data_IF_923202218549
#
_entry.id   IF_923202218549
#
_cell.length_a   1.000
_cell.length_b   1.000
_cell.length_c   1.000
_cell.angle_alpha   90.00
_cell.angle_beta   90.00
_cell.angle_gamma   90.00
#
_symmetry.space_group_name_H-M   'P 1'
#
loop_
_entity.id
_entity.type
_entity.pdbx_description
1 polymer ?
#
# COMPACT_ATOMS: atom_id res chain seq x y z
N UNK A 1 15.13 32.95 5.60
CA UNK A 1 15.08 32.71 4.27
C UNK A 1 14.12 33.19 3.23
N UNK A 2 12.63 33.33 3.41
CA UNK A 2 12.41 33.60 2.04
C UNK A 2 11.82 34.91 1.97
N UNK A 3 12.32 35.71 3.06
CA UNK A 3 12.26 37.19 3.31
C UNK A 3 13.59 37.54 2.89
N UNK A 4 14.66 37.27 2.84
CA UNK A 4 16.14 37.24 2.36
C UNK A 4 16.38 37.10 0.51
N UNK A 5 15.24 36.10 0.28
CA UNK A 5 14.80 35.41 -1.35
C UNK A 5 14.99 36.90 -1.60
N UNK A 6 13.62 37.51 -1.32
CA UNK A 6 12.21 38.59 -1.76
C UNK A 6 13.72 39.58 -1.60
N UNK A 7 14.49 39.66 -0.91
CA UNK A 7 15.36 40.87 -0.85
C UNK A 7 16.73 40.72 -1.98
N UNK A 8 16.78 39.49 -2.30
CA UNK A 8 17.88 39.21 -2.81
C UNK A 8 17.86 39.27 -4.54
N UNK A 9 15.84 38.84 -4.81
CA UNK A 9 15.45 39.20 -6.04
C UNK A 9 15.29 40.87 -6.36
N UNK A 10 14.95 41.64 -5.87
CA UNK A 10 15.29 42.90 -5.45
C UNK A 10 16.59 43.89 -5.91
N UNK A 11 17.30 43.25 -5.54
CA UNK A 11 19.10 43.78 -5.36
C UNK A 11 20.09 42.28 -5.45
N UNK A 12 20.39 41.98 -6.43
CA UNK A 12 21.57 41.33 -7.06
C UNK A 12 22.71 41.32 -6.49
N UNK A 13 23.01 42.15 -5.16
CA UNK A 13 24.40 42.00 -4.72
C UNK A 13 25.32 41.02 -4.00
N UNK A 14 26.83 41.24 -3.93
CA UNK A 14 26.95 40.09 -3.29
C UNK A 14 26.74 39.92 -1.85
N UNK A 15 26.27 41.58 -0.71
CA UNK A 15 26.12 41.59 0.69
C UNK A 15 24.27 40.77 0.67
N UNK A 16 23.59 40.98 -0.59
CA UNK A 16 22.21 40.13 -0.11
C UNK A 16 22.03 38.88 -0.61
N UNK A 17 23.59 38.29 -1.55
CA UNK A 17 23.68 37.06 -1.57
C UNK A 17 24.45 36.29 -0.45
N UNK A 18 25.08 36.77 0.19
CA UNK A 18 25.52 36.54 1.42
C UNK A 18 24.44 36.48 3.04
N UNK A 19 23.51 37.66 2.68
CA UNK A 19 22.63 37.58 3.73
C UNK A 19 21.46 36.26 3.45
N UNK A 20 21.11 35.78 2.33
CA UNK A 20 20.38 34.56 2.03
C UNK A 20 21.24 33.22 2.44
N UNK A 21 22.67 33.34 2.18
CA UNK A 21 23.29 32.00 2.04
C UNK A 21 23.31 31.91 4.03
N UNK A 22 23.56 33.03 4.64
CA UNK A 22 23.67 32.91 6.43
C UNK A 22 22.47 31.88 6.50
N UNK A 23 21.14 33.05 5.75
CA UNK A 23 19.66 32.71 6.36
C UNK A 23 19.13 31.15 5.74
N UNK A 24 19.95 30.18 5.47
CA UNK A 24 19.96 28.99 5.11
C UNK A 24 20.43 27.99 6.33
N UNK A 25 21.44 28.93 7.42
CA UNK A 25 22.50 27.73 8.54
C UNK A 25 21.13 27.63 9.31
N UNK A 26 20.46 28.63 9.76
CA UNK A 26 19.70 28.23 10.91
C UNK A 26 18.31 27.14 10.66
N UNK A 27 17.92 27.11 9.39
CA UNK A 27 16.89 26.04 8.19
C UNK A 27 17.63 24.81 8.45
N UNK A 28 18.82 24.59 8.00
CA UNK A 28 19.81 23.74 7.82
C UNK A 28 19.77 22.80 8.94
N UNK A 29 20.38 23.94 10.18
CA UNK A 29 20.32 23.12 11.65
C UNK A 29 18.84 22.57 12.52
N UNK A 30 17.64 23.24 12.17
CA UNK A 30 16.61 22.84 12.16
C UNK A 30 15.97 21.41 11.48
N UNK A 31 16.54 21.81 10.24
CA UNK A 31 15.68 20.17 9.76
C UNK A 31 17.00 19.25 10.05
N UNK A 32 18.22 19.83 10.17
CA UNK A 32 19.36 18.62 10.85
C UNK A 32 18.99 18.05 12.49
N UNK A 33 18.18 19.23 13.42
CA UNK A 33 17.59 18.15 14.79
C UNK A 33 16.18 17.67 14.94
N UNK A 34 15.59 18.05 13.32
CA UNK A 34 14.48 16.97 12.98
C UNK A 34 14.86 15.81 12.72
N UNK A 35 15.53 15.71 11.79
CA UNK A 35 16.26 14.16 11.08
C UNK A 35 16.61 13.45 12.47
N UNK A 36 17.40 14.42 13.25
CA UNK A 36 17.84 13.34 14.23
C UNK A 36 17.21 12.91 15.21
N UNK A 37 16.03 13.85 15.51
CA UNK A 37 14.97 13.55 16.28
C UNK A 37 14.01 11.94 15.73
N UNK A 38 13.91 12.49 15.14
CA UNK A 38 12.65 11.41 13.92
C UNK A 38 13.73 9.88 13.26
N UNK A 39 15.00 10.24 13.49
CA UNK A 39 15.28 8.49 13.46
C UNK A 39 16.66 8.04 14.76
N UNK A 40 15.55 8.75 15.50
CA UNK A 40 16.01 8.18 17.30
C UNK A 40 15.40 6.91 17.00
N UNK A 41 15.67 5.68 18.05
CA UNK A 41 15.37 4.69 17.96
C UNK A 41 14.09 4.32 18.11
N UNK A 42 13.75 5.25 19.27
CA UNK A 42 11.96 5.25 19.62
C UNK A 42 11.23 5.89 18.58
N UNK A 43 11.51 6.39 17.25
CA UNK A 43 10.38 7.10 16.01
C UNK A 43 11.01 6.12 15.22
N UNK A 44 12.28 5.77 15.01
CA UNK A 44 12.48 5.12 13.46
C UNK A 44 11.35 4.00 13.40
N UNK A 45 10.69 3.74 12.00
CA UNK A 45 10.18 2.76 11.60
C UNK A 45 11.23 1.68 11.30
N UNK A 46 10.75 0.61 11.63
CA UNK A 46 11.66 -1.22 11.38
C UNK A 46 10.50 -1.50 10.47
N UNK A 47 10.88 -1.52 9.01
CA UNK A 47 10.17 -2.46 8.15
C UNK A 47 9.80 -3.73 8.43
N UNK A 48 8.81 -4.76 8.71
CA UNK A 48 8.40 -5.48 8.45
C UNK A 48 9.41 -6.88 7.88
N UNK A 49 9.94 -7.79 8.45
CA UNK A 49 10.84 -8.81 7.62
C UNK A 49 9.81 -9.98 7.50
N UNK A 50 9.18 -10.21 5.90
CA UNK A 50 8.19 -11.04 5.24
C UNK A 50 9.39 -11.99 4.83
N UNK A 51 8.96 -13.27 5.18
CA UNK A 51 9.34 -15.05 4.40
C UNK A 51 8.97 -14.93 2.80
N UNK A 52 9.30 -16.23 2.21
CA UNK A 52 8.79 -16.03 1.23
C UNK A 52 8.07 -16.41 1.36
N UNK A 53 7.38 -17.62 2.05
CA UNK A 53 6.04 -18.37 2.18
C UNK A 53 5.05 -17.23 2.80
N UNK A 54 5.67 -16.72 3.15
CA UNK A 54 4.38 -15.29 3.64
C UNK A 54 3.93 -14.42 2.65
N UNK A 55 5.19 -14.04 1.86
CA UNK A 55 4.82 -13.15 0.69
C UNK A 55 3.75 -13.81 -0.37
N UNK A 56 4.52 -15.62 -0.45
CA UNK A 56 3.09 -16.36 -1.70
C UNK A 56 1.96 -16.49 -0.71
N UNK A 57 1.64 -16.15 0.72
CA UNK A 57 0.43 -16.52 1.33
C UNK A 57 -0.54 -15.03 1.30
N UNK A 58 0.20 -14.11 1.18
CA UNK A 58 -0.36 -12.60 0.85
C UNK A 58 -0.72 -12.63 -0.41
N UNK A 59 -0.09 -13.22 -1.76
CA UNK A 59 -0.20 -12.45 -3.31
C UNK A 59 -1.86 -12.38 -3.41
N UNK A 60 -2.97 -14.03 -3.15
CA UNK A 60 -4.30 -13.85 -3.41
C UNK A 60 -5.35 -12.51 -3.18
N UNK A 61 -4.57 -12.28 -1.43
CA UNK A 61 -5.33 -10.68 -1.24
C UNK A 61 -4.72 -9.71 -2.04
N UNK A 62 -3.40 -9.68 -2.03
CA UNK A 62 -2.63 -8.65 -3.55
C UNK A 62 -3.37 -8.43 -4.56
N UNK A 63 -3.13 -9.84 -5.65
CA UNK A 63 -3.47 -9.91 -6.41
C UNK A 63 -5.54 -9.69 -6.71
N UNK A 64 -6.18 -9.51 -5.73
CA UNK A 64 -7.69 -9.35 -5.66
C UNK A 64 -7.74 -7.93 -5.36
N UNK A 65 -6.95 -7.17 -4.39
CA UNK A 65 -6.94 -5.93 -4.44
C UNK A 65 -6.30 -5.12 -5.51
N UNK A 66 -5.84 -5.68 -6.21
CA UNK A 66 -4.90 -4.81 -7.68
C UNK A 66 -6.52 -5.28 -8.62
N UNK A 67 -6.92 -6.29 -8.56
CA UNK A 67 -7.84 -6.41 -9.51
C UNK A 67 -9.29 -5.33 -9.76
N UNK A 68 -9.74 -5.12 -8.29
CA UNK A 68 -10.57 -4.28 -8.02
C UNK A 68 -9.91 -2.36 -8.16
N UNK A 69 -8.18 -2.16 -8.28
CA UNK A 69 -8.07 -0.94 -8.76
C UNK A 69 -8.22 -0.78 -9.94
N UNK A 70 -7.64 -1.85 -10.77
CA UNK A 70 -7.16 -1.85 -12.20
C UNK A 70 -8.49 -1.90 -12.64
N UNK A 71 -9.83 -2.38 -12.43
CA UNK A 71 -11.01 -2.24 -13.00
C UNK A 71 -11.71 -0.67 -12.45
N UNK A 72 -11.42 -0.26 -11.16
CA UNK A 72 -12.09 0.66 -11.07
C UNK A 72 -11.32 1.71 -11.89
N UNK A 73 -10.50 1.95 -11.79
CA UNK A 73 -9.70 2.98 -13.31
C UNK A 73 -10.47 2.36 -14.40
N UNK A 74 -10.60 1.54 -14.68
CA UNK A 74 -10.72 1.44 -16.46
C UNK A 74 -12.53 1.82 -16.43
N UNK A 75 -13.59 1.40 -14.97
CA UNK A 75 -14.45 1.89 -15.26
C UNK A 75 -14.51 3.67 -14.89
N UNK A 76 -13.90 4.19 -14.04
CA UNK A 76 -13.57 5.84 -14.52
C UNK A 76 -13.35 6.39 -15.87
N UNK A 77 -12.48 5.36 -16.63
CA UNK A 77 -12.31 5.98 -18.01
C UNK A 77 -13.33 5.75 -18.56
N UNK A 78 -14.23 4.87 -18.54
CA UNK A 78 -15.72 4.26 -19.86
C UNK A 78 -16.77 5.21 -19.11
N UNK A 79 -16.68 5.39 -17.90
CA UNK A 79 -17.46 6.76 -17.49
C UNK A 79 -17.40 8.32 -17.86
N UNK A 80 -16.08 8.39 -17.84
CA UNK A 80 -15.76 9.58 -18.58
C UNK A 80 -15.85 9.58 -20.42
N UNK A 81 -15.69 8.61 -20.85
CA UNK A 81 -16.44 8.59 -22.78
C UNK A 81 -17.76 8.76 -22.56
N UNK A 82 -18.45 8.07 -21.70
CA UNK A 82 -19.83 8.20 -21.07
C UNK A 82 -20.69 9.49 -21.52
N UNK A 83 -19.70 10.61 -20.36
CA UNK A 83 -20.36 11.26 -20.20
C UNK A 83 -20.42 12.20 -21.23
N UNK A 84 -19.43 11.91 -22.33
CA UNK A 84 -19.34 12.39 -23.83
C UNK A 84 -20.34 11.94 -25.11
N UNK A 85 -20.63 10.85 -24.56
CA UNK A 85 -21.72 9.92 -25.62
C UNK A 85 -22.72 9.13 -24.24
N UNK A 86 -23.63 9.91 -24.04
CA UNK A 86 -24.42 9.15 -23.10
C UNK A 86 -25.58 8.29 -23.97
N UNK A 87 -25.84 7.94 -25.04
CA UNK A 87 -26.35 7.33 -25.83
C UNK A 87 -25.37 6.05 -26.63
N UNK A 88 -23.79 5.60 -26.69
CA UNK A 88 -23.62 4.81 -27.03
C UNK A 88 -23.94 3.42 -26.31
N UNK A 89 -24.01 2.57 -26.85
CA UNK A 89 -24.62 1.23 -26.19
C UNK A 89 -23.48 0.50 -25.84
N UNK A 90 -22.69 0.05 -27.34
CA UNK A 90 -21.34 -0.66 -26.64
C UNK A 90 -20.36 0.03 -25.54
N UNK A 91 -20.49 1.59 -25.30
CA UNK A 91 -19.34 2.02 -24.13
C UNK A 91 -20.35 1.48 -22.73
N UNK A 92 -21.77 1.45 -22.67
CA UNK A 92 -22.46 1.14 -21.66
C UNK A 92 -22.14 -0.50 -21.53
N UNK A 93 -22.31 -1.23 -21.76
CA UNK A 93 -21.94 -2.59 -22.21
C UNK A 93 -20.32 -3.02 -21.42
N UNK A 94 -19.37 -1.60 -22.14
CA UNK A 94 -17.93 -2.01 -21.52
C UNK A 94 -18.35 -1.51 -20.04
N UNK A 95 -18.69 -0.21 -19.63
CA UNK A 95 -18.74 0.05 -18.49
C UNK A 95 -19.75 -1.38 -17.11
N UNK A 96 -20.18 -2.03 -17.62
CA UNK A 96 -21.10 -2.85 -17.27
C UNK A 96 -20.04 -4.53 -17.08
N UNK A 97 -19.43 -4.76 -18.04
CA UNK A 97 -17.90 -5.67 -17.66
C UNK A 97 -17.17 -5.00 -16.61
N UNK A 98 -16.48 -3.97 -16.82
CA UNK A 98 -15.72 -3.09 -15.74
C UNK A 98 -16.08 -3.36 -14.06
N UNK A 99 -17.63 -3.30 -14.42
CA UNK A 99 -18.08 -2.84 -12.77
C UNK A 99 -18.29 -4.54 -12.11
N UNK A 100 -18.81 -5.42 -13.49
CA UNK A 100 -18.78 -6.49 -13.21
C UNK A 100 -17.60 -7.44 -12.88
N UNK A 101 -16.44 -7.35 -13.04
CA UNK A 101 -14.87 -7.23 -12.78
C UNK A 101 -14.73 -6.96 -11.56
N UNK A 102 -14.94 -5.68 -11.36
CA UNK A 102 -14.88 -5.28 -9.73
C UNK A 102 -15.21 -5.65 -9.07
N UNK A 103 -16.59 -6.13 -9.05
CA UNK A 103 -17.32 -6.64 -7.93
C UNK A 103 -16.91 -8.30 -8.04
N UNK A 104 -16.50 -9.11 -8.81
CA UNK A 104 -15.71 -10.63 -8.59
C UNK A 104 -14.55 -10.64 -7.85
N UNK A 105 -13.68 -9.06 -8.05
CA UNK A 105 -11.92 -8.95 -7.53
C UNK A 105 -12.67 -8.94 -6.14
N UNK A 106 -14.08 -8.14 -5.63
CA UNK A 106 -14.16 -8.11 -4.41
C UNK A 106 -14.53 -8.92 -3.80
N UNK A 107 -15.63 -9.99 -4.40
CA UNK A 107 -16.11 -11.55 -4.03
C UNK A 107 -14.26 -12.30 -3.26
N UNK A 108 -13.38 -11.82 -4.73
CA UNK A 108 -12.36 -13.18 -4.30
C UNK A 108 -11.27 -12.35 -2.84
N UNK A 109 -11.53 -10.63 -3.15
CA UNK A 109 -10.86 -10.54 -1.59
C UNK A 109 -11.19 -10.67 -0.93
N UNK A 110 -12.45 -10.57 -0.27
CA UNK A 110 -13.62 -11.58 0.62
C UNK A 110 -13.10 -12.79 0.84
N UNK A 111 -13.19 -13.88 0.43
CA UNK A 111 -12.35 -15.22 0.38
C UNK A 111 -11.28 -15.01 1.14
N UNK A 112 -10.79 -14.56 0.01
CA UNK A 112 -9.15 -14.54 -0.01
C UNK A 112 -8.66 -14.27 1.56
N UNK A 113 -9.24 -13.40 1.89
CA UNK A 113 -9.04 -12.45 3.60
C UNK A 113 -10.03 -13.80 4.40
N UNK A 114 -10.87 -14.49 4.50
CA UNK A 114 -11.36 -15.31 5.34
C UNK A 114 -10.65 -16.39 5.34
N UNK A 115 -10.28 -16.90 4.82
CA UNK A 115 -9.48 -18.43 4.23
C UNK A 115 -7.69 -18.28 4.02
N UNK A 116 -7.34 -16.93 4.62
CA UNK A 116 -6.13 -16.85 4.64
C UNK A 116 -5.91 -16.15 5.79
N UNK A 117 -6.35 -15.92 7.07
CA UNK A 117 -6.53 -15.37 7.91
C UNK A 117 -5.55 -15.77 8.75
N UNK A 118 -4.78 -14.90 9.42
CA UNK A 118 -3.23 -15.00 10.20
C UNK A 118 -3.71 -15.85 11.29
N UNK A 119 -3.04 -17.35 11.32
CA UNK A 119 -3.14 -18.02 12.48
C UNK A 119 -3.55 -19.55 11.94
N UNK A 120 -4.98 -19.31 10.46
CA UNK A 120 -5.46 -20.62 10.35
C UNK A 120 -4.76 -21.41 9.48
N UNK A 121 -3.46 -21.01 8.63
CA UNK A 121 -2.34 -22.53 8.33
C UNK A 121 -1.59 -22.86 9.73
N UNK A 122 -1.51 -22.72 10.43
CA UNK A 122 -0.76 -23.03 11.57
C UNK A 122 -1.94 -23.96 12.94
N UNK A 123 -3.21 -23.20 13.32
CA UNK A 123 -4.06 -23.94 12.95
C UNK A 123 -4.59 -25.84 12.62
N UNK A 124 -4.38 -25.61 10.88
CA UNK A 124 -4.84 -26.00 10.03
C UNK A 124 -3.72 -27.43 10.22
N UNK A 125 -2.29 -26.89 10.24
CA UNK A 125 -1.03 -27.86 11.11
C UNK A 125 -1.27 -28.64 11.98
N UNK A 126 -1.58 -28.01 12.98
CA UNK A 126 -1.83 -28.25 14.32
C UNK A 126 -2.87 -29.40 14.43
N UNK A 127 -3.77 -28.85 13.40
CA UNK A 127 -4.93 -30.28 13.58
C UNK A 127 -4.57 -31.49 12.81
N UNK A 128 -3.48 -31.32 11.63
CA UNK A 128 -3.14 -32.56 11.52
C UNK A 128 -2.38 -33.52 11.85
N UNK A 129 -0.98 -32.54 12.37
CA UNK A 129 -0.09 -33.06 13.87
C UNK A 129 -1.35 -34.13 14.71
N UNK A 130 -2.46 -33.67 15.29
CA UNK A 130 -2.95 -33.96 16.14
C UNK A 130 -3.41 -35.33 15.50
N UNK A 131 -4.05 -35.52 14.33
CA UNK A 131 -5.08 -37.15 13.84
C UNK A 131 -3.45 -37.84 13.76
N UNK A 132 -2.54 -37.44 13.39
CA UNK A 132 -1.48 -38.16 13.28
C UNK A 132 -0.74 -38.91 14.55
N UNK A 133 -1.07 -38.19 15.73
CA UNK A 133 -0.56 -38.54 16.91
C UNK A 133 -1.92 -39.30 17.57
N UNK A 134 -3.17 -39.03 17.09
CA UNK A 134 -4.43 -39.83 17.61
C UNK A 134 -4.90 -41.26 16.68
N UNK A 135 -4.06 -41.19 15.33
CA UNK A 135 -4.02 -42.75 14.38
C UNK A 135 -2.40 -43.37 15.11
N UNK A 136 -1.61 -42.91 15.66
CA UNK A 136 -0.34 -43.51 16.01
C UNK A 136 -0.65 -44.41 17.49
N UNK A 137 -1.27 -43.54 18.20
CA UNK A 137 -1.97 -43.62 19.95
C UNK A 137 -3.02 -45.17 19.70
N UNK A 138 -3.25 -44.94 18.51
CA UNK A 138 -4.83 -45.74 18.69
C UNK A 138 -3.88 -47.63 17.88
N UNK A 139 -2.93 -46.93 16.93
CA UNK A 139 -1.95 -48.34 16.08
C UNK A 139 -1.51 -48.98 17.27
N UNK A 140 -0.95 -48.50 18.36
CA UNK A 140 0.45 -48.60 19.13
C UNK A 140 -0.77 -48.97 20.98
N UNK A 141 -2.01 -49.17 20.61
CA UNK A 141 -3.02 -49.58 21.63
C UNK A 141 -3.52 -50.80 21.08
N UNK A 142 -3.17 -51.32 19.51
CA UNK A 142 -3.85 -52.83 19.42
C UNK A 142 -2.52 -53.85 19.21
#
# INVERSE_FOLDING_TARGET
LVREIKALDKDYSPVSRARCAGATEPLLEAVSSLCQFANSSEFISIPARISSEGRKAQEPILQAGRGILDGAIDMVKTAKVLAMTPTDPPVWQQLAIHSRNVSESIKKLASSIREKAPGQLQCDQVLEVLKECARDLNSAAL
#
